data_IF_478035063729
#
_entry.id   IF_478035063729
#
_cell.length_a   1.000
_cell.length_b   1.000
_cell.length_c   1.000
_cell.angle_alpha   90.00
_cell.angle_beta   90.00
_cell.angle_gamma   90.00
#
_symmetry.space_group_name_H-M   'P 1'
#
loop_
_entity.id
_entity.type
_entity.pdbx_description
1 polymer ?
#
# COMPACT_ATOMS: atom_id res chain seq x y z
N UNK A 1 34.39 52.50 -3.41
CA UNK A 1 34.50 51.19 -2.03
C UNK A 1 33.86 50.18 -2.81
N UNK A 2 33.16 48.78 -3.39
CA UNK A 2 32.72 48.27 -3.31
C UNK A 2 32.24 46.99 -2.10
N UNK A 3 31.32 47.59 -1.25
CA UNK A 3 30.84 47.07 0.08
C UNK A 3 30.58 45.11 -0.40
N UNK A 4 30.97 43.96 -0.84
CA UNK A 4 30.65 43.01 -0.81
C UNK A 4 30.01 42.84 0.47
N UNK A 5 28.40 42.69 0.29
CA UNK A 5 27.23 42.31 0.98
C UNK A 5 27.62 40.47 1.39
N UNK A 6 28.13 40.72 2.23
CA UNK A 6 28.47 39.02 2.73
C UNK A 6 27.32 38.17 2.44
N UNK A 7 27.54 36.98 1.39
CA UNK A 7 26.37 36.18 1.04
C UNK A 7 26.47 35.02 2.13
N UNK A 8 25.54 35.49 3.32
CA UNK A 8 25.56 34.53 4.31
C UNK A 8 25.32 33.05 4.03
N UNK A 9 25.97 32.05 4.40
CA UNK A 9 26.11 30.55 3.97
C UNK A 9 24.62 30.20 3.19
N UNK A 10 24.47 29.92 2.45
CA UNK A 10 23.66 29.25 1.63
C UNK A 10 22.82 27.63 2.16
N UNK A 11 22.20 27.59 3.06
CA UNK A 11 21.63 26.62 3.56
C UNK A 11 21.04 25.74 2.65
N UNK A 12 21.20 24.40 2.73
CA UNK A 12 20.51 23.19 1.76
C UNK A 12 19.22 23.48 0.92
N UNK A 13 18.91 23.98 1.95
CA UNK A 13 17.31 24.65 1.27
C UNK A 13 17.26 25.78 0.21
N UNK A 14 18.44 26.79 0.11
CA UNK A 14 18.17 27.63 -1.00
C UNK A 14 19.18 27.10 -1.97
N UNK A 15 19.59 25.70 -2.39
CA UNK A 15 20.52 24.81 -3.67
C UNK A 15 19.24 24.23 -4.20
N UNK A 16 19.46 24.13 -5.47
CA UNK A 16 19.01 23.83 -6.73
C UNK A 16 20.35 23.33 -7.39
N UNK A 17 19.22 22.32 -8.66
CA UNK A 17 20.32 21.59 -9.49
C UNK A 17 20.08 21.96 -10.46
N UNK A 18 20.39 21.93 -12.05
CA UNK A 18 20.02 21.57 -13.29
C UNK A 18 19.87 19.82 -13.67
N UNK A 19 18.99 19.51 -13.75
CA UNK A 19 18.54 18.20 -13.92
C UNK A 19 18.85 18.21 -15.39
N UNK A 20 19.92 16.50 -15.22
CA UNK A 20 20.80 15.84 -16.50
C UNK A 20 20.08 14.74 -16.57
N UNK A 21 19.35 14.60 -17.92
CA UNK A 21 18.68 12.67 -18.21
C UNK A 21 20.15 12.34 -18.68
N UNK A 22 20.78 11.04 -18.05
CA UNK A 22 21.30 10.33 -18.72
C UNK A 22 21.02 8.84 -18.82
N UNK A 23 19.72 9.03 -18.76
CA UNK A 23 19.57 7.22 -19.36
C UNK A 23 17.76 6.88 -19.65
N UNK A 24 17.79 6.17 -20.24
CA UNK A 24 16.20 5.29 -20.25
C UNK A 24 16.28 4.01 -19.92
N UNK A 25 16.00 3.23 -19.26
CA UNK A 25 16.05 1.96 -18.99
C UNK A 25 14.55 1.13 -19.14
N UNK A 26 14.25 -0.02 -20.32
CA UNK A 26 13.28 -0.57 -20.64
C UNK A 26 13.65 -2.07 -19.50
N UNK A 27 12.95 -2.12 -18.54
CA UNK A 27 12.65 -3.62 -17.95
C UNK A 27 11.71 -4.67 -18.44
N UNK A 28 12.35 -5.80 -19.30
CA UNK A 28 11.84 -6.70 -19.58
C UNK A 28 10.82 -7.18 -18.30
N UNK A 29 9.63 -7.55 -18.93
CA UNK A 29 8.61 -8.07 -18.02
C UNK A 29 8.75 -9.40 -17.01
N UNK A 30 10.02 -10.20 -17.42
CA UNK A 30 10.13 -11.65 -16.63
C UNK A 30 11.54 -11.11 -15.87
N UNK A 31 11.72 -9.80 -15.62
CA UNK A 31 12.87 -9.12 -14.87
C UNK A 31 12.74 -9.00 -13.54
N UNK A 32 12.83 -9.63 -12.36
CA UNK A 32 12.30 -9.43 -11.48
C UNK A 32 13.62 -8.71 -10.02
N UNK A 33 14.57 -8.36 -10.65
CA UNK A 33 15.57 -7.49 -9.78
C UNK A 33 16.90 -7.09 -10.84
N UNK A 34 17.05 -5.25 -10.38
CA UNK A 34 17.59 -4.49 -11.40
C UNK A 34 18.34 -3.33 -10.54
N UNK A 35 19.62 -3.26 -10.75
CA UNK A 35 19.83 -1.99 -10.25
C UNK A 35 20.50 -1.37 -11.48
N UNK A 36 19.58 0.04 -10.64
CA UNK A 36 19.89 1.74 -11.99
C UNK A 36 20.64 1.82 -11.41
N UNK A 37 21.64 3.06 -12.30
CA UNK A 37 22.93 4.02 -11.84
C UNK A 37 22.58 4.99 -10.83
N UNK A 38 21.46 5.29 -10.40
CA UNK A 38 21.07 6.01 -9.68
C UNK A 38 21.35 5.24 -8.06
N UNK A 39 22.44 5.74 -7.33
CA UNK A 39 22.67 5.03 -6.48
C UNK A 39 21.45 4.88 -5.04
N UNK A 40 21.23 3.64 -4.76
CA UNK A 40 20.45 2.62 -4.52
C UNK A 40 18.88 2.32 -4.95
N UNK A 41 19.16 3.28 -5.71
CA UNK A 41 17.61 2.84 -6.70
C UNK A 41 17.24 1.41 -7.29
N UNK A 42 16.66 0.17 -7.47
CA UNK A 42 16.67 -1.02 -7.84
C UNK A 42 15.07 -1.62 -7.96
N UNK A 43 15.04 -2.36 -8.47
CA UNK A 43 13.97 -3.63 -8.10
C UNK A 43 14.37 -4.64 -7.78
N UNK A 44 14.03 -5.11 -6.26
CA UNK A 44 13.68 -6.36 -5.61
C UNK A 44 13.10 -7.26 -5.75
N UNK A 45 13.33 -8.80 -6.01
CA UNK A 45 12.31 -9.59 -6.09
C UNK A 45 11.21 -9.81 -5.14
N UNK A 46 10.61 -10.08 -5.27
CA UNK A 46 8.65 -10.10 -3.88
C UNK A 46 8.72 -11.50 -3.95
N UNK A 47 7.93 -12.18 -2.60
CA UNK A 47 7.98 -13.76 -2.29
C UNK A 47 6.02 -13.38 -2.71
N UNK A 48 6.21 -13.94 -3.96
CA UNK A 48 4.52 -14.37 -3.94
C UNK A 48 4.37 -15.50 -4.09
N UNK A 49 2.93 -16.10 -2.79
CA UNK A 49 2.30 -17.16 -3.03
C UNK A 49 1.58 -17.47 -3.82
N UNK A 50 1.37 -18.42 -4.45
CA UNK A 50 0.61 -18.52 -5.36
C UNK A 50 -0.28 -19.67 -4.53
N UNK A 51 -1.58 -19.65 -4.13
CA UNK A 51 -2.45 -21.10 -4.17
C UNK A 51 -3.80 -21.11 -4.65
N UNK A 52 -4.64 -21.88 -4.96
CA UNK A 52 -5.63 -22.09 -5.46
C UNK A 52 -7.04 -22.25 -4.43
N UNK A 53 -6.40 -21.83 -2.97
CA UNK A 53 -6.73 -22.49 -1.86
C UNK A 53 -8.42 -21.99 -1.39
N UNK A 54 -8.77 -20.86 -2.18
CA UNK A 54 -9.66 -20.04 -1.18
C UNK A 54 -10.35 -19.39 -2.61
N UNK A 55 -11.46 -19.72 -3.31
CA UNK A 55 -12.20 -18.88 -4.09
C UNK A 55 -11.56 -17.76 -5.15
N UNK A 56 -10.66 -18.84 -6.21
CA UNK A 56 -10.00 -18.11 -7.31
C UNK A 56 -9.12 -16.88 -7.07
N UNK A 57 -8.58 -17.01 -5.25
CA UNK A 57 -7.43 -16.17 -4.78
C UNK A 57 -6.29 -16.96 -6.26
N UNK A 58 -6.30 -16.22 -6.89
CA UNK A 58 -4.62 -16.26 -8.01
C UNK A 58 -3.66 -16.46 -7.41
N UNK A 59 -3.46 -15.51 -6.76
CA UNK A 59 -2.00 -15.06 -5.85
C UNK A 59 -2.12 -14.62 -4.75
N UNK A 60 -1.68 -14.43 -3.86
CA UNK A 60 -1.07 -13.95 -2.15
C UNK A 60 0.42 -13.11 -2.60
N UNK A 61 0.54 -11.81 -2.61
CA UNK A 61 1.56 -11.24 -2.48
C UNK A 61 2.17 -10.85 -1.08
N UNK A 62 2.61 -11.57 -0.18
CA UNK A 62 3.51 -11.60 0.60
C UNK A 62 4.71 -10.71 1.13
N UNK A 63 4.93 -9.53 0.56
CA UNK A 63 6.31 -8.66 0.87
C UNK A 63 6.71 -8.59 2.82
N UNK A 64 8.07 -8.84 2.71
CA UNK A 64 8.30 -8.73 3.59
C UNK A 64 9.97 -9.12 3.60
N UNK A 65 10.96 -8.01 2.80
CA UNK A 65 12.27 -7.71 3.71
C UNK A 65 12.26 -6.70 4.26
N UNK A 66 11.36 -5.62 4.11
CA UNK A 66 11.42 -4.35 5.12
C UNK A 66 10.56 -4.57 6.58
N UNK A 67 10.23 -3.38 7.10
CA UNK A 67 9.11 -3.22 8.01
C UNK A 67 8.17 -4.13 7.77
N UNK A 68 7.54 -4.28 6.71
CA UNK A 68 6.36 -4.93 6.78
C UNK A 68 4.93 -4.12 6.89
N UNK A 69 5.02 -2.86 7.02
CA UNK A 69 4.25 -1.57 7.32
C UNK A 69 4.05 -1.49 5.64
N UNK A 70 2.33 -1.44 5.98
CA UNK A 70 2.03 -1.18 4.40
C UNK A 70 0.61 -0.44 3.79
N UNK A 71 1.17 0.61 3.19
CA UNK A 71 0.23 2.13 2.98
C UNK A 71 0.05 1.34 1.48
N UNK A 72 -1.28 2.09 0.98
CA UNK A 72 -2.26 1.62 -0.75
C UNK A 72 -2.09 3.05 -1.11
N UNK A 73 -2.00 3.13 -2.23
CA UNK A 73 -2.40 3.66 -3.05
C UNK A 73 -2.84 3.65 -4.09
N UNK A 74 -4.38 4.02 -4.46
CA UNK A 74 -5.83 3.60 -5.20
C UNK A 74 -5.19 4.85 -6.56
N UNK A 75 -5.68 4.82 -7.78
CA UNK A 75 -5.45 5.81 -8.67
C UNK A 75 -6.43 5.78 -9.66
N UNK A 76 -7.23 6.76 -9.87
CA UNK A 76 -8.49 7.24 -10.72
C UNK A 76 -7.67 6.74 -12.40
N UNK A 77 -8.74 6.72 -12.73
CA UNK A 77 -8.61 5.99 -14.06
C UNK A 77 -7.59 6.80 -15.14
N UNK A 78 -7.52 8.09 -14.93
CA UNK A 78 -7.00 9.14 -16.02
C UNK A 78 -5.83 9.90 -14.90
N UNK A 79 -5.43 9.33 -14.12
CA UNK A 79 -4.65 9.92 -12.96
C UNK A 79 -3.46 10.06 -13.55
N UNK A 80 -2.84 11.50 -12.75
CA UNK A 80 -1.05 12.28 -13.30
C UNK A 80 -0.55 12.81 -12.33
N UNK A 81 0.15 12.87 -11.67
CA UNK A 81 1.30 13.79 -11.24
C UNK A 81 1.74 15.03 -11.86
N UNK A 82 1.20 16.14 -10.84
CA UNK A 82 2.16 17.19 -11.48
C UNK A 82 3.24 17.98 -10.93
N UNK A 83 3.50 17.16 -10.17
CA UNK A 83 4.98 17.54 -9.27
C UNK A 83 5.73 15.75 -8.97
N UNK A 84 6.98 16.46 -8.93
CA UNK A 84 8.13 15.50 -8.25
C UNK A 84 7.82 15.05 -6.81
N UNK A 85 8.07 14.27 -6.60
CA UNK A 85 8.03 14.15 -4.72
C UNK A 85 8.98 13.61 -4.66
N UNK A 86 10.04 13.68 -3.02
CA UNK A 86 11.44 13.55 -2.81
C UNK A 86 10.86 13.79 -0.97
N UNK A 87 11.28 12.52 -0.24
CA UNK A 87 11.46 11.97 0.92
C UNK A 87 12.69 12.12 1.06
N UNK A 88 12.52 12.74 2.26
CA UNK A 88 13.87 13.11 2.58
C UNK A 88 14.14 12.07 4.10
N UNK A 89 13.27 11.61 4.95
CA UNK A 89 13.12 10.71 5.83
C UNK A 89 12.56 9.00 5.11
N UNK A 90 12.22 9.23 4.56
CA UNK A 90 11.69 7.74 3.80
C UNK A 90 12.39 7.36 2.55
N UNK A 91 12.60 5.79 2.68
CA UNK A 91 13.33 4.94 1.55
C UNK A 91 11.81 4.69 1.28
N UNK A 92 11.24 4.62 -0.17
CA UNK A 92 9.94 4.13 -0.52
C UNK A 92 10.46 2.55 -1.29
N UNK A 93 9.28 1.85 -1.05
CA UNK A 93 9.16 -0.04 -1.27
C UNK A 93 8.20 -0.13 -2.55
N UNK A 94 7.69 0.01 -3.46
CA UNK A 94 7.15 0.46 -4.32
C UNK A 94 6.59 -0.92 -5.06
N UNK A 95 5.46 -1.46 -5.19
CA UNK A 95 4.81 -2.81 -5.75
C UNK A 95 3.77 -2.24 -6.44
N UNK A 96 3.56 -2.51 -7.63
CA UNK A 96 2.25 -2.01 -8.47
C UNK A 96 1.58 -2.79 -9.03
N UNK A 97 0.00 -3.09 -8.58
CA UNK A 97 0.04 -4.54 -9.07
C UNK A 97 -1.66 -3.50 -10.05
N UNK A 98 -2.53 -4.51 -10.91
CA UNK A 98 -3.40 -4.02 -12.07
C UNK A 98 -3.24 -4.94 -13.09
N UNK A 99 -4.04 -5.19 -14.17
CA UNK A 99 -4.28 -5.55 -15.73
C UNK A 99 -3.13 -5.06 -16.26
N UNK A 100 -2.07 -5.39 -16.06
CA UNK A 100 -0.58 -5.29 -17.20
C UNK A 100 -0.51 -4.17 -17.82
N UNK A 101 -0.80 -2.43 -16.93
CA UNK A 101 -0.38 -1.84 -17.40
C UNK A 101 0.70 -1.29 -17.16
N UNK A 102 1.44 -0.55 -18.11
CA UNK A 102 3.17 0.01 -18.22
C UNK A 102 3.07 1.41 -17.42
N UNK A 103 4.02 1.22 -16.73
CA UNK A 103 4.01 2.38 -15.81
C UNK A 103 5.42 3.36 -16.85
N UNK A 104 5.65 4.03 -16.33
CA UNK A 104 7.07 4.98 -16.57
C UNK A 104 7.16 5.99 -15.50
N UNK A 105 8.60 5.26 -14.78
CA UNK A 105 8.79 6.18 -13.26
C UNK A 105 10.27 7.02 -13.52
N UNK A 106 10.26 8.43 -13.21
CA UNK A 106 11.40 9.36 -13.60
C UNK A 106 11.67 9.85 -12.35
N UNK A 107 12.87 9.40 -12.22
CA UNK A 107 13.80 9.78 -10.78
C UNK A 107 15.01 10.76 -10.81
N UNK A 108 14.76 11.06 -10.08
CA UNK A 108 16.42 12.26 -9.86
C UNK A 108 17.06 12.75 -8.54
N UNK A 109 18.08 12.39 -9.04
CA UNK A 109 18.77 12.02 -7.65
C UNK A 109 18.91 13.94 -7.09
N UNK A 110 18.47 14.10 -6.25
CA UNK A 110 18.49 15.41 -5.36
C UNK A 110 19.13 15.68 -4.20
N UNK A 111 20.14 14.37 -3.82
CA UNK A 111 21.20 14.40 -2.72
C UNK A 111 22.05 15.13 -2.21
N UNK A 112 22.36 16.35 -1.53
CA UNK A 112 23.50 17.03 -1.08
C UNK A 112 24.88 16.83 -1.58
N UNK A 113 25.09 15.17 -0.78
CA UNK A 113 26.47 14.57 -0.86
C UNK A 113 26.57 13.50 -1.84
N UNK A 114 25.41 13.15 -3.13
CA UNK A 114 25.77 12.75 -4.12
C UNK A 114 26.67 13.02 -5.06
N UNK A 115 27.33 11.99 -5.89
CA UNK A 115 27.97 12.90 -7.21
C UNK A 115 27.44 12.62 -8.01
N UNK A 116 26.09 12.06 -8.13
CA UNK A 116 25.06 12.04 -9.19
C UNK A 116 23.85 13.10 -8.90
N UNK A 117 24.33 14.27 -8.66
CA UNK A 117 23.20 15.03 -8.15
C UNK A 117 22.75 15.51 -9.13
N UNK A 118 21.71 15.72 -9.68
CA UNK A 118 20.81 16.56 -10.64
C UNK A 118 20.90 15.15 -11.47
N UNK A 119 21.53 13.98 -11.57
CA UNK A 119 21.20 12.92 -12.94
C UNK A 119 19.61 12.43 -12.75
N UNK A 120 18.91 12.26 -13.59
CA UNK A 120 17.76 12.30 -14.18
C UNK A 120 17.77 10.72 -15.05
N UNK A 121 16.90 9.65 -14.58
CA UNK A 121 16.81 8.66 -15.42
C UNK A 121 15.44 8.39 -15.10
N UNK A 122 14.82 7.49 -16.65
CA UNK A 122 13.18 7.02 -16.89
C UNK A 122 13.38 5.47 -16.61
N UNK A 123 12.50 4.93 -16.22
CA UNK A 123 12.18 3.38 -16.33
C UNK A 123 11.20 3.07 -16.65
N UNK A 124 11.09 2.34 -17.77
CA UNK A 124 9.72 1.66 -18.09
C UNK A 124 9.82 0.44 -18.27
N UNK A 125 8.82 0.24 -17.10
CA UNK A 125 8.18 -1.30 -16.93
C UNK A 125 6.54 -1.51 -16.89
N UNK A 126 6.33 -3.27 -16.93
CA UNK A 126 4.94 -3.53 -16.39
C UNK A 126 4.55 -3.15 -14.91
N UNK A 127 3.45 -3.32 -14.26
CA UNK A 127 3.06 -3.76 -13.27
C UNK A 127 3.31 -4.91 -13.06
N UNK A 128 3.90 -5.21 -11.68
CA UNK A 128 4.26 -6.78 -11.21
C UNK A 128 3.96 -6.81 -9.72
N UNK A 129 3.59 -8.18 -9.59
CA UNK A 129 3.30 -8.40 -7.81
C UNK A 129 4.74 -8.95 -8.03
N UNK A 130 5.35 -9.35 -8.53
CA UNK A 130 6.75 -10.01 -8.13
C UNK A 130 8.32 -9.17 -7.72
N UNK A 131 7.77 -7.97 -8.07
CA UNK A 131 8.76 -6.78 -8.10
C UNK A 131 8.71 -5.86 -7.11
N UNK A 132 9.50 -5.48 -6.27
CA UNK A 132 9.73 -4.09 -5.67
C UNK A 132 10.31 -3.16 -6.32
N UNK A 133 10.17 -1.47 -6.80
CA UNK A 133 11.08 -0.20 -6.57
C UNK A 133 11.37 -0.02 -5.15
N UNK A 134 12.43 0.15 -5.44
CA UNK A 134 13.22 0.61 -4.39
C UNK A 134 13.66 1.82 -4.90
N UNK A 135 13.09 3.04 -4.28
CA UNK A 135 13.54 4.35 -4.50
C UNK A 135 13.83 4.87 -3.15
N UNK A 136 15.18 5.55 -3.13
CA UNK A 136 16.04 5.96 -1.91
C UNK A 136 15.25 7.63 -1.44
N UNK A 137 15.20 7.80 0.02
CA UNK A 137 15.22 9.24 -0.12
C UNK A 137 16.10 10.39 -0.23
N UNK A 138 15.98 11.59 -1.09
CA UNK A 138 16.43 12.06 -1.41
C UNK A 138 16.75 12.08 -3.35
N UNK A 139 15.78 10.98 -3.35
CA UNK A 139 15.73 10.75 -4.86
C UNK A 139 14.36 11.41 -5.15
N UNK A 140 14.12 12.31 -6.26
CA UNK A 140 12.54 13.07 -6.42
C UNK A 140 12.09 11.72 -7.33
N UNK A 141 11.13 11.61 -6.90
CA UNK A 141 10.24 10.83 -8.02
C UNK A 141 8.52 11.18 -8.61
N UNK A 142 8.50 10.86 -10.00
CA UNK A 142 7.11 10.94 -10.34
C UNK A 142 6.83 10.03 -11.81
N UNK A 143 5.71 9.47 -11.20
CA UNK A 143 5.20 8.22 -12.09
C UNK A 143 4.16 8.68 -12.93
N UNK A 144 3.88 7.97 -14.38
CA UNK A 144 3.43 8.10 -15.55
C UNK A 144 2.10 6.75 -15.81
N UNK A 145 1.47 6.63 -15.88
CA UNK A 145 0.60 5.14 -16.91
C UNK A 145 0.24 4.66 -15.01
N UNK A 146 -0.22 4.73 -14.19
CA UNK A 146 -0.72 4.98 -13.14
C UNK A 146 -2.46 4.68 -13.05
N UNK A 147 -3.22 5.31 -14.23
CA UNK A 147 -4.57 5.02 -14.01
C UNK A 147 -4.82 3.55 -14.26
N UNK A 148 -5.77 3.02 -12.61
CA UNK A 148 -6.53 2.03 -12.49
C UNK A 148 -4.92 1.12 -12.23
N UNK A 149 -4.03 1.51 -11.14
CA UNK A 149 -2.99 0.78 -10.79
C UNK A 149 -3.13 1.10 -9.39
N UNK A 150 -2.57 -0.29 -8.48
CA UNK A 150 -2.59 0.27 -7.24
C UNK A 150 -1.14 0.14 -7.05
N UNK A 151 -0.88 1.29 -6.23
CA UNK A 151 0.10 0.71 -5.55
C UNK A 151 0.67 0.57 -4.54
N UNK A 152 1.45 -0.45 -3.70
CA UNK A 152 1.80 -0.37 -2.21
C UNK A 152 3.23 -0.31 -1.91
N UNK A 153 3.44 0.82 -1.13
CA UNK A 153 3.66 0.78 -0.20
C UNK A 153 4.79 0.42 0.85
N UNK A 154 5.82 0.02 1.27
CA UNK A 154 6.06 -0.44 2.47
C UNK A 154 7.38 0.88 3.03
N UNK A 155 7.02 1.45 3.33
CA UNK A 155 8.10 2.57 3.55
C UNK A 155 9.25 2.28 4.89
N UNK A 156 10.09 2.65 4.78
CA UNK A 156 11.77 2.67 5.47
C UNK A 156 11.85 3.98 6.36
N UNK A 157 11.65 3.85 7.53
CA UNK A 157 11.84 5.12 8.07
C UNK A 157 13.32 5.88 8.31
N UNK A 158 13.45 7.16 8.48
CA UNK A 158 15.04 7.72 9.56
C UNK A 158 14.62 8.69 9.62
N UNK A 159 15.31 8.98 10.22
CA UNK A 159 15.64 10.12 11.26
C UNK A 159 16.92 10.99 11.49
N UNK A 160 16.73 12.53 11.69
CA UNK A 160 18.20 12.65 11.59
C UNK A 160 17.71 14.40 12.51
N UNK A 161 18.35 15.17 12.71
CA UNK A 161 18.14 16.25 12.64
C UNK A 161 18.42 17.13 11.69
N UNK A 162 16.99 16.98 10.68
CA UNK A 162 17.29 18.15 9.15
C UNK A 162 16.32 18.95 9.15
N UNK A 163 16.30 19.92 9.12
CA UNK A 163 15.46 21.12 9.10
C UNK A 163 14.39 20.99 7.63
N UNK A 164 14.79 20.15 6.84
CA UNK A 164 13.71 19.30 5.81
C UNK A 164 12.53 18.48 6.12
N UNK A 165 13.18 17.84 7.18
CA UNK A 165 12.15 16.10 7.59
C UNK A 165 11.25 17.02 8.50
N UNK A 166 9.64 16.60 8.20
CA UNK A 166 8.54 16.24 9.09
C UNK A 166 8.08 15.77 8.96
N UNK A 167 7.38 14.75 10.20
CA UNK A 167 7.17 13.34 10.15
C UNK A 167 6.02 13.12 9.73
N UNK A 168 5.11 13.71 9.85
CA UNK A 168 3.88 14.40 9.22
C UNK A 168 3.34 14.75 7.83
N UNK A 169 4.88 14.73 7.29
CA UNK A 169 4.91 15.15 5.76
C UNK A 169 5.91 15.32 5.53
N UNK A 170 6.65 13.94 4.96
CA UNK A 170 8.07 14.10 4.86
C UNK A 170 8.43 14.38 3.16
N UNK A 171 7.47 14.61 2.53
CA UNK A 171 7.46 14.78 1.10
C UNK A 171 7.47 16.33 0.52
N UNK A 172 8.57 16.48 0.04
CA UNK A 172 8.75 18.06 -0.27
C UNK A 172 8.50 17.82 -1.98
N UNK A 173 7.86 18.59 -2.21
CA UNK A 173 7.33 18.30 -3.85
C UNK A 173 7.76 19.66 -4.49
N UNK A 174 7.90 19.75 -6.16
CA UNK A 174 8.39 20.28 -6.97
C UNK A 174 7.96 20.21 -8.65
N UNK A 175 7.10 21.29 -8.95
CA UNK A 175 6.75 21.57 -10.27
C UNK A 175 7.48 20.40 -11.17
N UNK A 176 6.93 19.31 -11.91
CA UNK A 176 7.31 18.66 -12.97
C UNK A 176 7.85 19.60 -13.89
N UNK A 177 7.55 20.49 -14.05
CA UNK A 177 7.89 21.60 -15.27
C UNK A 177 9.12 22.33 -15.21
N UNK A 178 9.62 22.34 -14.04
CA UNK A 178 10.93 22.59 -13.15
C UNK A 178 12.21 22.54 -14.21
N UNK A 179 12.91 23.10 -14.55
CA UNK A 179 14.12 23.04 -15.09
C UNK A 179 15.36 22.67 -14.36
N UNK A 180 15.01 22.55 -12.85
CA UNK A 180 16.10 22.83 -11.56
C UNK A 180 15.04 21.91 -10.46
N UNK A 181 15.86 20.88 -9.78
CA UNK A 181 15.72 20.05 -9.09
C UNK A 181 16.09 20.81 -7.39
N UNK A 182 15.07 21.06 -6.53
CA UNK A 182 16.14 21.27 -5.38
C UNK A 182 16.79 20.01 -4.79
N UNK A 183 17.71 20.84 -3.87
CA UNK A 183 18.89 19.80 -3.35
C UNK A 183 18.52 19.37 -1.72
N UNK A 184 18.17 18.54 -1.46
CA UNK A 184 18.57 18.14 -0.44
C UNK A 184 18.82 17.26 0.73
N UNK A 185 19.55 17.62 2.27
CA UNK A 185 19.58 16.87 3.48
C UNK A 185 18.54 15.31 3.06
N UNK A 186 18.96 14.50 3.33
CA UNK A 186 18.75 13.04 3.62
C UNK A 186 18.72 12.74 5.68
N UNK A 187 18.03 12.29 5.74
CA UNK A 187 17.71 11.65 7.38
C UNK A 187 18.73 10.10 7.20
N UNK A 188 19.82 9.96 8.14
CA UNK A 188 21.05 8.96 8.01
C UNK A 188 20.35 7.38 8.86
N UNK A 189 19.77 7.69 10.04
CA UNK A 189 19.46 6.92 11.17
C UNK A 189 18.10 6.13 11.21
N UNK A 190 17.99 4.80 10.65
CA UNK A 190 17.04 4.29 10.41
C UNK A 190 16.23 3.95 11.40
N UNK A 191 14.65 3.67 11.55
CA UNK A 191 13.66 3.99 12.93
C UNK A 191 13.93 2.37 13.20
N UNK A 192 14.14 2.21 14.17
CA UNK A 192 13.30 1.24 14.86
C UNK A 192 12.16 0.73 14.50
N UNK A 193 11.77 -0.60 14.35
CA UNK A 193 10.46 -1.48 14.40
C UNK A 193 9.07 -0.73 15.01
N UNK A 194 9.69 -0.44 16.05
CA UNK A 194 8.77 -0.03 17.09
C UNK A 194 8.25 2.17 16.81
N UNK A 195 8.80 2.52 16.03
CA UNK A 195 9.28 3.55 15.84
C UNK A 195 8.15 4.17 14.52
N UNK A 196 8.61 2.99 13.81
CA UNK A 196 7.37 2.80 12.28
C UNK A 196 6.05 2.33 12.35
N UNK A 197 6.15 1.67 13.12
CA UNK A 197 4.65 1.11 14.03
C UNK A 197 3.77 2.57 14.59
N UNK A 198 4.55 3.48 15.50
CA UNK A 198 4.19 4.33 15.95
C UNK A 198 3.68 5.68 14.81
N UNK A 199 4.55 5.68 13.69
CA UNK A 199 3.99 6.97 12.99
C UNK A 199 3.42 6.28 11.88
N UNK A 200 2.98 4.90 11.57
CA UNK A 200 1.43 4.55 10.93
C UNK A 200 0.51 4.84 11.38
N UNK A 201 0.21 4.42 13.05
CA UNK A 201 -0.52 5.06 13.93
C UNK A 201 -1.18 6.37 14.03
N UNK A 202 -0.34 7.14 13.97
CA UNK A 202 -0.10 8.48 13.99
C UNK A 202 -0.97 9.13 12.30
N UNK A 203 -0.56 8.30 11.19
CA UNK A 203 -1.00 8.33 10.00
C UNK A 203 -2.59 8.32 9.73
N UNK A 204 -2.87 6.81 10.99
CA UNK A 204 -4.38 6.55 10.46
C UNK A 204 -4.99 7.14 11.57
N UNK A 205 -4.93 7.75 13.07
CA UNK A 205 -5.72 8.41 13.60
C UNK A 205 -5.82 9.80 13.04
N UNK A 206 -5.02 10.23 12.32
CA UNK A 206 -5.15 11.87 11.68
C UNK A 206 -6.10 11.39 10.35
N UNK A 207 -5.82 10.09 9.78
CA UNK A 207 -6.60 10.06 8.08
C UNK A 207 -7.82 9.77 8.55
N UNK A 208 -8.00 8.94 9.60
CA UNK A 208 -9.48 8.73 10.55
C UNK A 208 -10.38 10.08 10.46
N UNK A 209 -9.53 11.15 11.06
CA UNK A 209 -10.62 12.38 11.57
C UNK A 209 -10.40 13.21 10.29
N UNK A 210 -9.66 13.51 9.26
CA UNK A 210 -9.87 14.64 8.60
C UNK A 210 -10.35 14.66 7.31
N UNK A 211 -9.91 12.87 6.08
CA UNK A 211 -10.72 12.34 5.75
C UNK A 211 -10.24 13.13 4.88
N UNK A 212 -9.33 14.41 4.29
CA UNK A 212 -9.15 15.27 3.57
C UNK A 212 -8.17 14.62 2.20
N UNK A 213 -7.81 16.13 1.71
CA UNK A 213 -6.64 15.93 0.60
C UNK A 213 -5.42 15.91 1.34
N UNK A 214 -4.64 15.35 0.77
CA UNK A 214 -3.11 15.08 0.91
C UNK A 214 -2.44 16.32 0.97
N UNK A 215 -1.71 16.71 1.95
CA UNK A 215 -1.17 18.48 1.72
C UNK A 215 0.56 17.95 1.23
N UNK A 216 0.54 18.93 0.17
CA UNK A 216 2.14 18.88 -0.74
C UNK A 216 3.35 19.88 -0.15
N UNK A 217 4.22 19.62 0.72
CA UNK A 217 5.39 20.68 0.83
C UNK A 217 5.93 21.43 -0.27
N UNK A 218 5.87 22.83 -0.57
CA UNK A 218 6.95 23.42 -1.88
C UNK A 218 7.56 24.71 -1.04
N UNK A 219 8.62 24.43 -1.51
CA UNK A 219 10.01 25.56 -1.42
C UNK A 219 9.36 26.72 -1.44
N UNK A 220 9.63 27.62 -0.70
CA UNK A 220 9.10 29.21 -1.13
C UNK A 220 9.78 30.33 -0.37
N UNK A 221 10.32 31.26 -1.17
CA UNK A 221 11.47 32.65 -0.81
C UNK A 221 10.42 33.40 -0.32
N UNK A 222 10.26 34.03 0.99
CA UNK A 222 9.68 35.12 1.42
C UNK A 222 10.37 35.84 1.97
N UNK A 223 10.65 36.95 1.67
CA UNK A 223 11.46 37.71 2.23
C UNK A 223 12.58 37.63 1.91
N UNK A 224 13.13 36.81 1.40
CA UNK A 224 14.60 36.50 0.98
C UNK A 224 14.91 35.19 1.62
N UNK A 225 14.42 34.61 2.24
CA UNK A 225 14.26 33.58 3.67
C UNK A 225 13.61 32.11 2.89
N UNK A 226 14.16 31.15 2.42
CA UNK A 226 13.74 29.90 2.10
C UNK A 226 13.19 28.86 3.31
N UNK A 227 11.60 28.68 3.02
CA UNK A 227 10.70 27.90 3.47
C UNK A 227 10.15 27.01 3.19
N UNK A 228 9.18 26.49 3.74
CA UNK A 228 7.98 25.62 3.51
C UNK A 228 6.60 26.67 3.25
N UNK A 229 6.01 26.20 2.17
CA UNK A 229 4.27 26.30 2.16
C UNK A 229 3.65 25.26 2.26
N UNK A 230 2.86 24.54 3.02
CA UNK A 230 2.10 23.66 2.84
C UNK A 230 0.45 23.85 2.02
N UNK A 231 0.94 22.97 0.87
CA UNK A 231 -0.79 23.57 0.13
C UNK A 231 -1.28 22.21 -0.04
N UNK A 232 -2.48 22.15 0.50
CA UNK A 232 -4.04 21.36 0.79
C UNK A 232 -5.31 22.02 -0.14
N UNK A 233 -5.33 20.69 -1.38
CA UNK A 233 -6.68 21.23 -2.01
C UNK A 233 -7.99 20.87 -1.49
N UNK A 234 -8.90 21.53 -1.72
CA UNK A 234 -9.98 21.26 -1.20
C UNK A 234 -10.75 20.28 -1.67
N UNK A 235 -10.19 19.17 -1.51
CA UNK A 235 -11.02 17.55 -2.00
C UNK A 235 -11.34 17.13 -0.84
N UNK A 236 -12.80 16.61 -1.29
CA UNK A 236 -13.38 15.82 0.27
C UNK A 236 -13.83 14.38 -0.17
N UNK A 237 -13.88 13.89 0.30
CA UNK A 237 -14.39 12.27 0.38
C UNK A 237 -16.74 12.59 0.27
N UNK A 238 -17.05 12.41 -0.92
CA UNK A 238 -18.24 11.84 -0.57
C UNK A 238 -18.53 11.46 0.56
N UNK A 239 -19.94 12.10 1.01
CA UNK A 239 -20.34 11.51 2.12
C UNK A 239 -20.99 10.18 2.31
N UNK A 240 -20.31 8.99 2.87
CA UNK A 240 -21.45 7.45 1.94
C UNK A 240 -22.21 7.37 3.35
N UNK A 241 -23.40 7.28 2.84
CA UNK A 241 -24.45 7.02 3.92
C UNK A 241 -24.86 6.78 4.98
N UNK A 242 -25.46 6.54 5.87
CA UNK A 242 -26.13 5.87 6.77
C UNK A 242 -26.17 4.41 6.70
N UNK A 243 -26.28 4.09 5.73
CA UNK A 243 -26.55 2.48 5.46
C UNK A 243 -25.50 2.05 5.08
N UNK A 244 -24.48 1.87 5.76
CA UNK A 244 -23.22 1.29 5.81
C UNK A 244 -24.16 -0.29 6.83
N UNK A 245 -23.41 -0.91 5.56
CA UNK A 245 -23.80 -2.87 6.24
C UNK A 245 -23.33 -3.40 7.74
N UNK A 246 -23.93 -4.11 8.81
CA UNK A 246 -22.89 -4.40 9.83
C UNK A 246 -21.70 -4.68 10.02
N UNK A 247 -21.28 -5.26 8.74
CA UNK A 247 -20.12 -5.50 8.38
C UNK A 247 -19.21 -5.15 7.74
N UNK A 248 -19.26 -3.50 7.23
CA UNK A 248 -19.01 -2.82 6.74
C UNK A 248 -18.59 -1.46 7.50
N UNK A 249 -17.24 -1.15 7.26
CA UNK A 249 -16.92 -0.30 7.91
C UNK A 249 -16.06 0.74 7.40
N UNK A 250 -15.85 2.02 7.94
CA UNK A 250 -15.31 3.35 7.15
C UNK A 250 -13.44 2.23 7.37
N UNK A 251 -12.42 2.50 6.30
CA UNK A 251 -11.13 2.82 6.14
C UNK A 251 -10.44 4.22 6.37
N UNK A 252 -9.25 3.76 7.14
CA UNK A 252 -8.60 5.05 6.89
C UNK A 252 -7.71 5.21 6.10
N UNK A 253 -8.15 6.77 5.61
CA UNK A 253 -7.81 7.31 4.13
C UNK A 253 -7.33 8.87 3.88
N UNK A 254 -6.78 8.81 3.12
CA UNK A 254 -6.52 10.47 2.30
C UNK A 254 -6.90 10.70 1.35
N UNK A 255 -7.39 11.50 0.90
CA UNK A 255 -7.39 11.66 -1.16
C UNK A 255 -5.77 12.55 -1.49
N UNK A 256 -5.73 11.34 -2.29
CA UNK A 256 -4.89 11.86 -3.42
C UNK A 256 -4.63 12.37 -4.73
N UNK A 257 -6.23 12.40 -5.14
CA UNK A 257 -7.11 12.71 -6.01
C UNK A 257 -8.47 13.01 -5.47
N UNK A 258 -9.05 13.16 -6.44
CA UNK A 258 -10.88 13.41 -6.34
C UNK A 258 -11.22 12.41 -6.36
N UNK A 259 -10.80 10.97 -7.10
CA UNK A 259 -11.08 9.40 -6.98
C UNK A 259 -10.00 8.96 -6.81
N UNK A 260 -8.77 9.15 -6.28
CA UNK A 260 -7.47 8.09 -6.09
C UNK A 260 -7.96 8.79 -4.42
N UNK A 261 -6.77 7.91 -3.67
CA UNK A 261 -7.43 7.32 -2.11
C UNK A 261 -5.71 6.85 -2.06
N UNK A 262 -5.01 7.06 -0.41
CA UNK A 262 -4.03 6.64 0.09
C UNK A 262 -4.56 5.97 1.44
N UNK A 263 -4.86 4.48 1.41
CA UNK A 263 -5.49 3.86 2.37
C UNK A 263 -4.63 3.41 3.04
N UNK A 264 -4.58 3.31 4.19
CA UNK A 264 -3.50 3.07 5.17
C UNK A 264 -3.84 2.04 6.48
N UNK A 265 -3.26 0.95 7.18
CA UNK A 265 -3.69 0.22 7.41
C UNK A 265 -5.02 0.61 8.21
N UNK A 266 -5.58 -0.28 8.73
CA UNK A 266 -7.24 -0.15 9.69
C UNK A 266 -6.70 -1.17 11.53
N UNK A 267 -5.57 -1.78 10.76
CA UNK A 267 -5.25 -2.59 12.57
C UNK A 267 -3.86 -2.29 13.01
N UNK A 268 -4.00 -3.12 14.62
CA UNK A 268 -2.83 -2.41 15.39
C UNK A 268 -1.60 -2.73 14.57
N UNK A 269 -1.52 -3.77 13.83
CA UNK A 269 -0.22 -4.36 13.65
C UNK A 269 0.70 -3.95 12.32
N UNK A 270 -0.42 -2.84 11.52
CA UNK A 270 0.21 -1.95 10.48
C UNK A 270 0.12 -2.99 9.29
N UNK A 271 0.03 -4.63 8.80
CA UNK A 271 0.35 -5.27 8.26
C UNK A 271 -0.79 -5.46 7.46
N UNK A 272 -0.73 -5.94 5.98
CA UNK A 272 -1.18 -6.44 5.25
C UNK A 272 -1.04 -7.44 3.89
N UNK A 273 -1.85 -8.36 3.66
CA UNK A 273 -1.57 -9.16 2.26
C UNK A 273 -2.20 -8.51 0.99
N UNK A 274 -1.96 -8.34 0.16
CA UNK A 274 -2.62 -8.19 -1.57
C UNK A 274 -3.12 -9.95 -1.51
N UNK A 275 -4.04 -9.58 -2.17
CA UNK A 275 -5.11 -10.46 -2.57
C UNK A 275 -5.76 -10.35 -4.08
N UNK A 276 -4.55 -10.98 -5.25
CA UNK A 276 -5.38 -10.95 -6.60
C UNK A 276 -6.32 -12.04 -6.74
N UNK A 277 -7.60 -11.78 -6.82
CA UNK A 277 -8.85 -13.00 -6.81
C UNK A 277 -8.93 -12.70 -8.65
N UNK A 278 -9.12 -13.63 -9.10
CA UNK A 278 -10.00 -13.96 -10.54
C UNK A 278 -11.48 -14.82 -10.30
N UNK A 279 -12.37 -13.79 -10.40
CA UNK A 279 -13.38 -14.42 -9.82
C UNK A 279 -13.96 -14.99 -10.98
N UNK A 280 -13.45 -15.21 -12.48
CA UNK A 280 -14.04 -15.75 -13.43
C UNK A 280 -13.41 -17.23 -13.55
N UNK A 281 -12.74 -17.18 -12.66
CA UNK A 281 -11.72 -18.73 -12.25
C UNK A 281 -12.63 -19.22 -11.56
N UNK A 282 -13.94 -19.47 -11.13
CA UNK A 282 -14.80 -19.66 -9.83
C UNK A 282 -15.43 -20.32 -10.80
N UNK A 283 -15.93 -19.96 -12.08
CA UNK A 283 -17.14 -20.10 -13.31
C UNK A 283 -16.24 -21.93 -13.76
N UNK A 284 -15.40 -22.40 -13.44
CA UNK A 284 -14.94 -23.28 -14.46
C UNK A 284 -13.68 -24.77 -13.35
N UNK A 285 -14.53 -25.84 -12.44
CA UNK A 285 -14.58 -27.28 -12.96
C UNK A 285 -15.60 -27.63 -12.09
N UNK A 286 -16.01 -28.79 -12.43
CA UNK A 286 -16.79 -29.79 -11.77
C UNK A 286 -18.30 -29.67 -11.24
N UNK A 287 -18.90 -29.80 -12.43
CA UNK A 287 -20.04 -31.05 -11.89
C UNK A 287 -20.92 -30.36 -13.68
N UNK A 288 -21.76 -31.74 -14.29
CA UNK A 288 -22.14 -31.13 -15.33
C UNK A 288 -23.87 -31.65 -14.89
N UNK A 289 -24.13 -31.25 -13.74
CA UNK A 289 -25.55 -31.43 -13.17
C UNK A 289 -25.64 -29.86 -12.30
N UNK A 290 -24.99 -28.77 -12.72
CA UNK A 290 -25.05 -27.20 -12.01
C UNK A 290 -25.72 -26.43 -13.08
N UNK A 291 -26.96 -26.35 -12.43
CA UNK A 291 -28.08 -25.64 -12.94
C UNK A 291 -27.87 -24.16 -13.33
N UNK A 292 -27.84 -23.30 -14.52
CA UNK A 292 -28.10 -22.33 -14.84
C UNK A 292 -27.85 -21.41 -13.38
N UNK A 293 -26.99 -20.71 -13.25
CA UNK A 293 -27.27 -19.77 -11.62
C UNK A 293 -25.88 -19.88 -10.98
N UNK A 294 -25.38 -20.80 -10.18
CA UNK A 294 -24.17 -20.60 -9.21
C UNK A 294 -23.02 -20.49 -9.62
N UNK A 295 -22.47 -19.25 -8.54
CA UNK A 295 -21.50 -19.06 -8.84
C UNK A 295 -20.79 -19.95 -7.82
N UNK A 296 -19.97 -21.08 -8.53
CA UNK A 296 -19.16 -22.46 -7.93
C UNK A 296 -17.94 -21.49 -7.43
N UNK A 297 -17.86 -21.10 -6.34
CA UNK A 297 -16.97 -20.81 -5.05
C UNK A 297 -16.99 -21.70 -4.27
N UNK A 298 -15.79 -21.96 -3.39
CA UNK A 298 -15.95 -22.35 -2.35
C UNK A 298 -16.08 -21.06 -0.98
N UNK A 299 -17.22 -21.71 -0.04
CA UNK A 299 -16.52 -20.90 1.33
C UNK A 299 -15.64 -21.21 2.38
N UNK A 300 -14.90 -20.11 2.11
CA UNK A 300 -13.84 -19.68 3.63
C UNK A 300 -14.23 -19.30 4.97
N UNK A 301 -13.35 -19.93 5.87
CA UNK A 301 -14.14 -19.48 7.12
C UNK A 301 -12.62 -19.37 7.70
N UNK A 302 -12.38 -18.59 8.57
CA UNK A 302 -11.18 -18.38 9.78
C UNK A 302 -11.27 -18.48 11.04
N UNK A 303 -10.83 -19.44 11.43
CA UNK A 303 -11.67 -19.69 13.13
C UNK A 303 -11.74 -19.33 14.21
N UNK A 304 -10.19 -18.76 14.15
CA UNK A 304 -9.27 -17.88 15.10
C UNK A 304 -9.07 -16.52 14.20
N UNK A 305 -9.23 -15.69 13.60
CA UNK A 305 -8.52 -14.45 12.91
C UNK A 305 -9.78 -13.77 12.57
N UNK A 306 -10.03 -12.26 12.66
CA UNK A 306 -11.42 -11.67 12.42
C UNK A 306 -10.48 -11.07 10.44
N UNK A 307 -10.93 -11.26 9.81
CA UNK A 307 -10.72 -10.75 8.64
C UNK A 307 -11.30 -9.56 8.18
N UNK A 308 -10.14 -8.16 7.69
CA UNK A 308 -10.74 -6.90 7.22
C UNK A 308 -10.27 -7.10 5.54
N UNK A 309 -11.10 -7.25 4.63
CA UNK A 309 -10.84 -7.32 3.24
C UNK A 309 -11.04 -5.91 2.74
N UNK A 310 -10.76 -5.06 2.06
CA UNK A 310 -10.76 -4.01 1.06
C UNK A 310 -10.56 -3.94 -0.51
N UNK A 311 -11.31 -3.26 -1.11
CA UNK A 311 -11.25 -3.13 -2.40
C UNK A 311 -10.61 -2.57 -2.58
N UNK A 312 -9.57 -2.44 -3.43
CA UNK A 312 -8.24 -1.65 -3.85
C UNK A 312 -8.29 -1.57 -5.53
N UNK A 313 -8.56 -2.33 -6.31
CA UNK A 313 -9.32 -1.93 -8.12
C UNK A 313 -9.71 -3.27 -8.57
N UNK A 314 -9.73 -3.11 -9.99
CA UNK A 314 -10.00 -3.97 -10.63
C UNK A 314 -12.10 -3.90 -10.96
N UNK A 315 -12.77 -5.17 -10.88
CA UNK A 315 -14.23 -5.37 -11.08
C UNK A 315 -14.66 -4.73 -10.00
N UNK A 316 -15.78 -3.83 -10.30
CA UNK A 316 -16.96 -3.36 -9.91
C UNK A 316 -17.90 -4.39 -9.70
N UNK A 317 -18.15 -5.38 -10.39
CA UNK A 317 -19.21 -6.26 -9.99
C UNK A 317 -18.83 -7.50 -8.76
N UNK A 318 -17.68 -7.04 -7.99
CA UNK A 318 -17.55 -8.05 -6.91
C UNK A 318 -17.87 -7.65 -5.68
N UNK A 319 -18.29 -8.88 -5.39
CA UNK A 319 -19.41 -8.90 -4.26
C UNK A 319 -18.47 -9.93 -2.94
N UNK A 320 -18.77 -9.66 -1.63
CA UNK A 320 -18.22 -10.48 -0.92
C UNK A 320 -19.80 -11.26 -0.33
N UNK A 321 -20.17 -12.44 0.15
CA UNK A 321 -21.19 -13.16 -0.05
C UNK A 321 -21.06 -13.60 1.94
N UNK A 322 -21.41 -13.83 2.70
CA UNK A 322 -21.58 -13.63 3.78
C UNK A 322 -22.57 -14.98 4.62
N UNK A 323 -22.20 -16.19 5.68
CA UNK A 323 -23.28 -16.64 5.73
C UNK A 323 -23.10 -16.73 7.20
N UNK A 324 -23.83 -16.64 8.14
CA UNK A 324 -24.00 -16.72 9.41
C UNK A 324 -24.28 -17.93 10.16
N UNK A 325 -24.57 -17.71 11.73
CA UNK A 325 -24.79 -19.06 12.67
C UNK A 325 -26.49 -18.93 12.88
N UNK A 326 -27.35 -18.64 12.17
CA UNK A 326 -28.57 -18.05 11.88
C UNK A 326 -28.97 -18.57 10.34
N UNK A 327 -27.94 -18.71 9.44
CA UNK A 327 -28.03 -19.40 8.10
C UNK A 327 -28.93 -17.98 7.92
N UNK A 328 -28.40 -16.51 7.51
CA UNK A 328 -29.15 -15.39 7.73
C UNK A 328 -27.42 -15.25 6.16
N UNK A 329 -27.92 -14.77 5.49
CA UNK A 329 -27.34 -14.68 4.04
C UNK A 329 -26.72 -13.21 3.88
N UNK A 330 -26.05 -12.92 3.72
CA UNK A 330 -25.68 -11.21 3.27
C UNK A 330 -24.64 -11.10 2.19
N UNK A 331 -24.74 -10.43 1.31
CA UNK A 331 -24.43 -9.98 0.50
C UNK A 331 -24.23 -8.22 0.08
N UNK A 332 -22.33 -8.35 0.12
CA UNK A 332 -22.13 -6.66 0.65
C UNK A 332 -21.50 -6.18 -0.77
N UNK A 333 -21.64 -5.67 -1.76
CA UNK A 333 -21.04 -5.35 -3.03
C UNK A 333 -19.31 -4.12 -2.42
N UNK A 334 -18.60 -5.12 -3.70
CA UNK A 334 -16.91 -4.44 -3.35
C UNK A 334 -16.63 -3.19 -4.23
N UNK A 335 -15.91 -2.37 -4.19
CA UNK A 335 -15.68 -1.71 -5.42
C UNK A 335 -15.64 -0.23 -4.51
N UNK A 336 -15.61 0.26 -3.42
CA UNK A 336 -14.95 1.53 -2.78
C UNK A 336 -13.77 0.96 -2.04
N UNK A 337 -12.77 1.91 -2.19
CA UNK A 337 -11.66 1.86 -1.29
C UNK A 337 -11.66 2.25 0.31
N UNK A 338 -12.80 3.19 0.14
CA UNK A 338 -12.94 3.90 1.60
C UNK A 338 -13.98 2.76 2.51
N UNK A 339 -14.21 1.86 2.29
CA UNK A 339 -15.07 0.76 3.11
C UNK A 339 -14.01 -0.58 2.84
N UNK A 340 -13.80 -1.18 4.42
CA UNK A 340 -13.62 -2.71 4.75
C UNK A 340 -14.96 -3.22 5.27
N UNK A 341 -14.76 -4.58 4.52
CA UNK A 341 -15.57 -5.39 4.98
C UNK A 341 -14.45 -6.22 6.08
N UNK A 342 -15.67 -6.29 7.40
CA UNK A 342 -15.23 -6.94 8.82
C UNK A 342 -16.40 -8.02 8.35
N UNK A 343 -15.23 -9.75 8.63
CA UNK A 343 -15.50 -10.79 8.80
C UNK A 343 -14.87 -11.45 10.07
N UNK A 344 -15.68 -11.74 10.90
CA UNK A 344 -15.41 -12.32 12.12
C UNK A 344 -15.15 -13.16 12.10
N UNK A 345 -14.10 -13.75 13.31
CA UNK A 345 -13.59 -15.01 13.68
C UNK A 345 -14.95 -16.14 13.15
N UNK A 346 -14.50 -17.61 12.80
CA UNK A 346 -15.57 -18.76 12.62
C UNK A 346 -16.96 -18.32 11.88
N UNK A 347 -16.79 -17.54 10.87
CA UNK A 347 -17.88 -17.02 9.51
C UNK A 347 -17.46 -17.53 8.65
N UNK A 348 -18.02 -17.90 7.82
CA UNK A 348 -18.16 -18.47 6.23
C UNK A 348 -18.43 -17.12 5.45
N UNK A 349 -17.53 -17.02 4.52
CA UNK A 349 -17.73 -16.14 3.71
C UNK A 349 -17.11 -16.50 1.92
N UNK A 350 -17.34 -15.88 1.03
CA UNK A 350 -17.02 -16.08 -0.54
C UNK A 350 -16.96 -14.34 -1.22
N UNK A 351 -15.77 -15.30 -2.03
CA UNK A 351 -16.02 -13.48 -3.05
C UNK A 351 -16.68 -14.20 -4.51
N UNK A 352 -17.37 -12.97 -4.78
CA UNK A 352 -17.87 -13.38 -5.97
C UNK A 352 -18.15 -11.89 -6.68
N UNK A 353 -18.80 -12.02 -8.42
CA UNK A 353 -18.58 -11.41 -9.64
C UNK A 353 -18.27 -11.70 -10.75
N UNK A 354 -17.25 -11.26 -11.53
CA UNK A 354 -16.57 -11.19 -12.82
C UNK A 354 -15.29 -10.72 -12.60
N UNK A 355 -14.97 -11.29 -13.74
CA UNK A 355 -13.08 -10.36 -13.43
C UNK A 355 -12.45 -10.76 -12.89
N UNK A 356 -11.24 -9.34 -12.62
CA UNK A 356 -10.01 -9.84 -11.57
C UNK A 356 -10.45 -8.46 -10.82
N UNK A 357 -9.94 -9.12 -9.18
CA UNK A 357 -10.41 -7.74 -8.09
C UNK A 357 -8.57 -7.86 -7.34
N UNK A 358 -8.01 -6.58 -7.05
CA UNK A 358 -7.22 -6.76 -5.93
C UNK A 358 -7.74 -6.24 -4.67
N UNK A 359 -7.43 -7.08 -3.76
CA UNK A 359 -7.62 -6.85 -2.06
C UNK A 359 -6.77 -6.54 -1.01
N UNK A 360 -6.47 -5.70 -0.27
CA UNK A 360 -5.93 -5.46 1.04
C UNK A 360 -6.96 -6.33 1.74
N UNK A 361 -6.23 -7.62 2.51
CA UNK A 361 -6.20 -8.18 3.78
C UNK A 361 -5.62 -8.23 4.58
N UNK A 362 -6.71 -7.58 5.76
CA UNK A 362 -5.84 -7.24 7.15
C UNK A 362 -6.84 -8.48 7.63
N UNK A 363 -5.25 -8.82 8.73
CA UNK A 363 -5.98 -9.97 9.83
C UNK A 363 -5.87 -9.26 11.53
N UNK A 364 -6.28 -9.86 12.50
CA UNK A 364 -6.23 -9.73 13.84
C UNK A 364 -6.70 -11.40 14.17
N UNK A 365 -5.25 -11.43 14.92
CA UNK A 365 -5.66 -13.10 15.87
C UNK A 365 -6.19 -13.25 16.98
N UNK A 366 -7.17 -13.87 17.21
CA UNK A 366 -7.49 -14.23 18.45
C UNK A 366 -6.58 -14.30 19.55
N UNK A 367 -6.55 -14.03 20.71
CA UNK A 367 -5.54 -14.20 21.68
C UNK A 367 -5.61 -15.67 22.29
N UNK A 368 -5.49 -16.91 21.45
CA UNK A 368 -5.35 -17.97 21.64
C UNK A 368 -4.85 -18.15 22.96
N UNK A 369 -5.49 -19.07 24.02
CA UNK A 369 -4.44 -19.58 25.23
C UNK A 369 -3.42 -19.96 24.86
N UNK A 370 -2.32 -20.02 25.76
CA UNK A 370 -0.87 -19.36 25.65
C UNK A 370 -0.18 -20.22 24.79
N UNK A 371 0.52 -20.00 23.72
CA UNK A 371 1.40 -20.61 23.09
C UNK A 371 1.46 -21.80 21.96
N UNK A 372 0.48 -21.93 21.48
CA UNK A 372 0.76 -22.91 20.01
C UNK A 372 1.54 -21.96 19.08
N UNK A 373 2.80 -21.66 19.10
CA UNK A 373 3.81 -21.01 19.19
C UNK A 373 3.78 -21.90 17.13
N UNK A 374 3.11 -23.51 16.83
CA UNK A 374 3.19 -23.91 15.75
C UNK A 374 2.02 -23.89 15.15
N UNK A 375 1.52 -22.69 15.11
CA UNK A 375 0.18 -21.79 14.28
C UNK A 375 0.22 -20.98 13.76
N UNK A 376 1.19 -20.97 11.76
CA UNK A 376 1.62 -20.19 10.99
C UNK A 376 0.13 -19.47 10.63
N UNK A 377 0.41 -18.11 10.51
CA UNK A 377 -0.58 -17.36 10.13
C UNK A 377 -1.49 -17.99 8.99
N UNK A 378 -2.58 -18.01 8.76
CA UNK A 378 -3.64 -18.62 7.82
C UNK A 378 -4.09 -20.33 7.66
N UNK A 379 -3.57 -21.16 9.05
CA UNK A 379 -3.27 -22.23 9.49
C UNK A 379 -4.96 -22.68 9.80
N UNK A 380 -5.92 -21.46 10.58
CA UNK A 380 -7.13 -21.02 10.56
C UNK A 380 -7.98 -21.51 9.51
N UNK A 381 -7.79 -21.32 8.31
CA UNK A 381 -8.00 -21.30 7.34
C UNK A 381 -8.91 -22.52 6.97
N UNK A 382 -10.30 -22.91 7.03
CA UNK A 382 -11.23 -24.10 6.47
C UNK A 382 -12.06 -23.57 5.35
N UNK A 383 -12.06 -24.43 3.92
CA UNK A 383 -12.39 -24.25 3.03
C UNK A 383 -13.74 -25.28 2.86
N UNK A 384 -15.10 -24.72 2.08
CA UNK A 384 -15.93 -26.17 2.17
C UNK A 384 -16.79 -25.65 0.92
N UNK A 385 -17.79 -26.84 0.31
CA UNK A 385 -18.28 -26.31 -1.33
C UNK A 385 -19.66 -25.76 -0.34
N UNK A 386 -20.58 -24.40 -1.48
CA UNK A 386 -21.44 -24.27 -1.37
C UNK A 386 -22.43 -25.07 -0.20
N UNK A 387 -23.03 -26.31 -0.77
CA UNK A 387 -24.09 -26.81 -0.07
C UNK A 387 -23.50 -27.20 1.37
N UNK A 388 -22.29 -27.13 1.65
CA UNK A 388 -21.60 -28.14 2.90
C UNK A 388 -21.73 -26.81 4.12
N UNK A 389 -21.29 -25.44 2.98
CA UNK A 389 -21.41 -24.02 4.02
C UNK A 389 -22.67 -23.90 5.24
N UNK A 390 -23.03 -24.75 5.82
CA UNK A 390 -23.93 -24.66 6.84
C UNK A 390 -23.74 -23.28 7.62
N UNK A 391 -24.92 -23.33 8.66
CA UNK A 391 -24.54 -21.85 9.57
C UNK A 391 -23.14 -21.96 10.07
N UNK A 392 -22.76 -20.67 10.95
CA UNK A 392 -21.40 -20.50 11.30
C UNK A 392 -21.64 -19.43 12.56
N UNK A 393 -20.96 -19.81 13.94
CA UNK A 393 -21.26 -18.82 14.81
C UNK A 393 -19.83 -17.99 14.93
N UNK A 394 -19.98 -16.57 14.99
CA UNK A 394 -18.86 -16.15 15.62
C UNK A 394 -18.90 -16.48 17.20
N UNK A 395 -17.57 -17.36 16.66
CA UNK A 395 -17.45 -17.60 18.74
C UNK A 395 -16.52 -16.03 19.01
N UNK A 396 -17.36 -15.81 19.80
CA UNK A 396 -17.57 -14.37 20.41
C UNK A 396 -16.75 -13.59 19.66
N UNK A 397 -16.78 -12.13 19.42
CA UNK A 397 -15.94 -11.26 19.02
C UNK A 397 -15.50 -10.78 20.43
N UNK A 398 -14.58 -11.42 21.03
CA UNK A 398 -13.93 -11.29 22.36
C UNK A 398 -13.18 -10.11 22.15
N UNK A 399 -13.07 -9.16 22.95
CA UNK A 399 -12.03 -7.80 22.96
C UNK A 399 -10.68 -8.48 23.12
N UNK A 400 -10.12 -9.77 23.28
CA UNK A 400 -8.99 -11.08 23.47
C UNK A 400 -7.99 -11.09 22.29
N UNK A 401 -7.46 -10.00 21.47
CA UNK A 401 -6.98 -9.91 19.93
C UNK A 401 -5.25 -9.93 20.88
N UNK A 402 -4.96 -10.91 20.15
CA UNK A 402 -3.19 -10.44 20.31
C UNK A 402 -3.20 -8.80 19.95
N UNK A 403 -2.01 -7.81 20.81
CA UNK A 403 -1.23 -7.41 20.62
C UNK A 403 -0.77 -7.02 19.10
N UNK A 404 -1.03 -5.55 18.67
CA UNK A 404 -0.67 -5.45 17.13
C UNK A 404 0.49 -5.72 17.16
N UNK A 405 1.42 -5.46 18.29
CA UNK A 405 3.24 -5.34 17.67
C UNK A 405 3.51 -7.52 17.78
N UNK A 406 3.09 -8.08 18.65
CA UNK A 406 2.86 -9.46 18.71
C UNK A 406 2.40 -10.18 16.73
N UNK A 407 1.49 -9.83 16.90
CA UNK A 407 0.93 -9.93 15.26
C UNK A 407 1.72 -9.60 14.71
N UNK A 408 2.25 -8.89 14.45
CA UNK A 408 3.12 -7.83 13.16
C UNK A 408 4.43 -8.53 13.92
N UNK A 409 4.90 -9.05 14.56
CA UNK A 409 5.99 -9.66 14.96
C UNK A 409 6.15 -11.66 14.33
N UNK A 410 4.86 -11.86 14.53
CA UNK A 410 4.36 -13.12 13.73
C UNK A 410 4.67 -12.91 12.20
N UNK A 411 3.83 -11.91 11.97
CA UNK A 411 3.97 -11.60 10.50
C UNK A 411 5.14 -12.01 9.62
N UNK A 412 6.09 -10.98 10.35
CA UNK A 412 7.49 -10.98 9.93
C UNK A 412 8.33 -12.18 9.82
N UNK A 413 8.50 -12.48 10.93
CA UNK A 413 8.58 -14.50 10.87
C UNK A 413 8.56 -15.27 10.20
N UNK A 414 6.76 -15.25 9.43
CA UNK A 414 6.12 -16.38 8.94
C UNK A 414 6.85 -15.27 7.12
N UNK A 415 6.78 -14.01 6.78
CA UNK A 415 7.59 -13.76 5.43
C UNK A 415 9.03 -13.67 5.42
N UNK A 416 9.60 -14.32 6.77
CA UNK A 416 11.21 -14.22 6.58
C UNK A 416 11.35 -15.86 6.45
N UNK A 417 10.15 -16.95 6.80
CA UNK A 417 10.15 -18.18 6.40
C UNK A 417 10.23 -18.57 5.17
N UNK A 418 9.47 -18.06 4.75
CA UNK A 418 8.94 -18.24 3.11
C UNK A 418 10.03 -18.02 2.49
N UNK A 419 10.78 -16.90 2.93
CA UNK A 419 12.32 -16.12 1.87
C UNK A 419 12.92 -17.03 2.22
N UNK A 420 13.33 -18.00 3.32
CA UNK A 420 14.56 -18.89 3.43
C UNK A 420 14.10 -20.63 2.79
N UNK A 421 12.80 -20.79 2.47
CA UNK A 421 12.15 -21.85 1.86
C UNK A 421 12.23 -22.02 0.34
N UNK A 422 12.44 -21.03 -0.41
CA UNK A 422 12.45 -20.58 -1.83
C UNK A 422 14.34 -20.53 -2.48
#
# INVERSE_FOLDING_TARGET
>A
MLETADAGSRTALDRTTERRHIGTFQVPDDVTSMEFCLPGARLETTNVSESDGTNGVVRVTRISNGPGITDYVTHEKDFAYSAYGIHVGQDDRLTFFGEGQRITVHLIDCREDSPQLGDEITIKMAVSPYRVLIIPKGIAHTLDGLGGVVTRDEPVWYADQNPDWEPDNDLVSFLRSSQQAPVVRTNRHELPVAAHLLLSRMSQQTNAQDQGAYAARYRVSIGGNTTYATLRPSWRAAETGSDIHPWASRNNFVLTGPESFTVVPSTDSCTSDVLEVDLDGSRAQDSPDAGEGSAGGRFVRHEYSRRRLTWLAGSTDAQIEVVTADGEHSVIRLGDPTIGVRVPPSTWYRLTGTGRVWLRSEMELLDLEPWALDHPLGRDVTTTDPSDAGASRPEQDSDRYLPGPALHALARMEAKAISLTR
#
